data_IF_124459833384
#
_entry.id   IF_124459833384
#
_cell.length_a   1.000
_cell.length_b   1.000
_cell.length_c   1.000
_cell.angle_alpha   90.00
_cell.angle_beta   90.00
_cell.angle_gamma   90.00
#
_symmetry.space_group_name_H-M   'P 1'
#
loop_
_entity.id
_entity.type
_entity.pdbx_description
1 polymer ?
#
# COMPACT_ATOMS: atom_id res chain seq x y z
N UNK A 1 0.99 -34.43 4.91
CA UNK A 1 1.89 -33.41 5.01
C UNK A 1 1.12 -32.49 3.99
N UNK A 2 0.66 -31.20 4.48
CA UNK A 2 -0.40 -30.59 3.72
C UNK A 2 -0.18 -29.33 3.54
N UNK A 3 -0.23 -28.98 2.49
CA UNK A 3 0.18 -27.71 1.89
C UNK A 3 0.12 -26.18 2.77
N UNK A 4 0.82 -25.65 3.38
CA UNK A 4 0.28 -24.28 3.82
C UNK A 4 0.33 -23.00 3.33
N UNK A 5 -0.44 -23.05 2.32
CA UNK A 5 -0.85 -21.68 1.09
C UNK A 5 -2.11 -21.60 2.24
N UNK A 6 -2.53 -20.17 2.18
CA UNK A 6 -3.77 -19.87 2.46
C UNK A 6 -4.38 -21.03 1.86
N UNK A 7 -5.73 -21.09 2.61
CA UNK A 7 -6.56 -22.98 1.93
C UNK A 7 -6.99 -22.16 0.84
N UNK A 8 -7.22 -20.60 0.35
CA UNK A 8 -8.28 -20.13 -0.85
C UNK A 8 -7.01 -19.53 -1.84
N UNK A 9 -5.60 -19.70 -1.65
CA UNK A 9 -4.68 -19.47 -3.07
C UNK A 9 -4.34 -17.70 -2.85
N UNK A 10 -4.62 -17.34 -1.80
CA UNK A 10 -4.88 -15.89 -1.79
C UNK A 10 -3.28 -15.39 -1.62
N UNK A 11 -3.03 -14.45 -2.49
CA UNK A 11 -1.68 -14.12 -2.72
C UNK A 11 -1.23 -12.59 -2.29
N UNK A 12 -1.82 -12.20 -1.14
CA UNK A 12 -1.60 -11.22 0.00
C UNK A 12 -0.67 -12.32 1.08
N UNK A 13 0.49 -12.38 1.24
CA UNK A 13 1.40 -12.90 2.42
C UNK A 13 1.67 -12.13 3.82
N UNK A 14 0.71 -11.72 4.71
CA UNK A 14 1.12 -11.11 6.31
C UNK A 14 1.79 -11.68 6.46
N UNK A 15 2.81 -11.01 6.93
CA UNK A 15 3.77 -11.40 7.79
C UNK A 15 4.37 -13.11 8.16
N UNK A 16 5.35 -13.16 8.77
CA UNK A 16 5.86 -15.07 8.65
C UNK A 16 4.86 -15.71 8.91
N UNK A 17 5.30 -16.67 8.72
CA UNK A 17 4.22 -18.37 8.53
C UNK A 17 3.80 -18.82 9.95
N UNK A 18 4.70 -18.36 11.34
CA UNK A 18 4.24 -18.89 12.86
C UNK A 18 3.63 -17.88 12.78
N UNK A 19 3.66 -16.66 13.04
CA UNK A 19 3.07 -15.38 13.15
C UNK A 19 1.62 -15.45 12.63
N UNK A 20 0.91 -16.02 11.38
CA UNK A 20 -0.55 -16.40 10.85
C UNK A 20 -0.39 -17.35 11.84
N UNK A 21 -0.03 -18.60 12.14
CA UNK A 21 -0.60 -19.74 12.52
C UNK A 21 -0.68 -19.03 14.23
N UNK A 22 0.06 -18.17 14.91
CA UNK A 22 -0.81 -17.50 15.99
C UNK A 22 -2.08 -16.82 15.76
N UNK A 23 -1.42 -15.91 14.55
CA UNK A 23 -2.87 -14.72 14.84
C UNK A 23 -4.58 -16.14 14.73
N UNK A 24 -4.51 -17.19 13.89
CA UNK A 24 -5.43 -18.26 13.66
C UNK A 24 -5.70 -18.70 14.73
N UNK A 25 -4.88 -19.01 16.38
CA UNK A 25 -5.21 -18.88 17.38
C UNK A 25 -5.72 -18.22 18.48
N UNK A 26 -6.24 -16.61 17.93
CA UNK A 26 -6.02 -15.80 18.22
C UNK A 26 -5.12 -15.24 19.32
N UNK A 27 -4.27 -15.20 18.34
CA UNK A 27 -2.98 -14.11 19.45
C UNK A 27 -3.12 -12.37 18.75
N UNK A 28 -3.02 -11.20 19.39
CA UNK A 28 -3.06 -10.26 19.04
C UNK A 28 -1.65 -9.94 18.98
N UNK A 29 -0.98 -10.14 17.21
CA UNK A 29 0.05 -10.22 16.72
C UNK A 29 -0.27 -8.91 15.54
N UNK A 30 0.87 -8.76 14.91
CA UNK A 30 1.11 -8.13 13.65
C UNK A 30 0.52 -8.28 12.42
N UNK A 31 0.19 -9.80 12.22
CA UNK A 31 -0.28 -10.69 11.27
C UNK A 31 -1.84 -10.15 11.48
N UNK A 32 -2.50 -10.58 12.97
CA UNK A 32 -3.85 -10.29 13.20
C UNK A 32 -4.57 -8.68 12.92
N UNK A 33 -3.58 -8.02 13.21
CA UNK A 33 -3.95 -6.68 13.02
C UNK A 33 -4.17 -5.94 11.90
N UNK A 34 -3.16 -6.68 10.93
CA UNK A 34 -3.25 -6.48 9.41
C UNK A 34 -4.32 -7.03 8.62
N UNK A 35 -5.08 -8.36 9.27
CA UNK A 35 -6.22 -8.99 8.27
C UNK A 35 -6.91 -8.38 9.20
N UNK A 36 -7.18 -7.59 10.54
CA UNK A 36 -8.33 -6.47 10.89
C UNK A 36 -8.57 -5.52 9.71
N UNK A 37 -7.28 -4.95 9.79
CA UNK A 37 -7.34 -3.68 8.79
C UNK A 37 -7.23 -4.12 7.14
N UNK A 38 -7.22 -4.95 6.60
CA UNK A 38 -7.81 -5.42 5.55
C UNK A 38 -9.13 -5.47 5.75
N UNK A 39 -9.80 -6.33 6.75
CA UNK A 39 -11.42 -6.37 6.59
C UNK A 39 -12.03 -5.15 6.44
N UNK A 40 -11.57 -4.08 7.48
CA UNK A 40 -12.24 -3.08 7.85
C UNK A 40 -11.93 -2.16 6.14
N UNK A 41 -10.72 -2.08 5.61
CA UNK A 41 -10.58 -1.24 4.37
C UNK A 41 -12.05 -2.17 3.33
N UNK A 42 -12.04 -3.17 3.37
CA UNK A 42 -12.85 -4.05 2.41
C UNK A 42 -14.52 -3.28 3.00
N UNK A 43 -14.99 -2.94 3.93
CA UNK A 43 -15.74 -2.77 4.39
C UNK A 43 -16.34 -1.29 4.20
N UNK A 44 -14.94 -0.07 4.45
CA UNK A 44 -15.12 1.22 4.04
C UNK A 44 -15.57 1.42 2.79
N UNK A 45 -15.62 0.62 1.91
CA UNK A 45 -15.62 1.19 0.61
C UNK A 45 -15.91 0.21 -0.80
N UNK A 46 -16.53 -0.40 -1.66
CA UNK A 46 -16.99 -0.93 -2.65
C UNK A 46 -15.67 -1.12 -3.53
N UNK A 47 -14.84 0.58 -3.23
CA UNK A 47 -13.71 0.76 -4.06
C UNK A 47 -12.27 0.08 -3.57
N UNK A 48 -12.27 -0.09 -1.71
CA UNK A 48 -11.06 -0.49 -1.71
C UNK A 48 -11.48 -1.40 -1.31
N UNK A 49 -12.32 -2.58 -0.94
CA UNK A 49 -12.92 -3.77 -1.30
C UNK A 49 -12.54 -4.42 -2.64
N UNK A 50 -12.61 -3.17 -3.74
CA UNK A 50 -12.63 -4.55 -5.19
C UNK A 50 -10.69 -4.19 -4.95
N UNK A 51 -10.17 -3.10 -4.93
CA UNK A 51 -8.74 -3.11 -4.93
C UNK A 51 -8.10 -4.10 -4.09
N UNK A 52 -8.38 -4.65 -3.01
CA UNK A 52 -7.80 -5.51 -2.04
C UNK A 52 -8.13 -6.84 -2.71
N UNK A 53 -9.72 -7.00 -3.40
CA UNK A 53 -9.99 -8.91 -3.81
C UNK A 53 -8.68 -9.13 -5.17
N UNK A 54 -8.74 -7.79 -5.99
CA UNK A 54 -7.37 -7.73 -7.44
C UNK A 54 -6.29 -8.18 -6.61
N UNK A 55 -5.61 -8.22 -5.02
CA UNK A 55 -4.29 -7.94 -5.38
C UNK A 55 -4.20 -9.38 -4.29
N UNK A 56 -5.58 -9.76 -4.41
CA UNK A 56 -5.81 -11.05 -3.61
C UNK A 56 -5.74 -12.25 -4.50
N UNK A 57 -6.56 -11.90 -6.08
CA UNK A 57 -7.02 -12.75 -7.35
C UNK A 57 -5.42 -12.56 -7.79
N UNK A 58 -4.93 -11.77 -7.71
CA UNK A 58 -3.33 -11.42 -9.07
C UNK A 58 -2.98 -12.92 -9.40
N UNK A 59 -1.94 -12.93 -10.20
CA UNK A 59 -0.82 -13.51 -10.64
C UNK A 59 0.08 -13.45 -10.05
N UNK A 60 0.37 -12.21 -9.34
CA UNK A 60 1.60 -11.55 -8.50
C UNK A 60 1.01 -11.73 -7.58
N UNK A 61 2.29 -11.97 -6.59
CA UNK A 61 2.70 -11.80 -4.74
C UNK A 61 2.34 -10.57 -4.46
N UNK A 62 1.95 -10.21 -3.63
CA UNK A 62 1.67 -8.87 -2.78
C UNK A 62 2.02 -9.28 -1.08
N UNK A 63 3.65 -9.30 -0.73
CA UNK A 63 3.75 -9.67 0.91
C UNK A 63 3.02 -8.15 1.13
N UNK A 64 2.87 -8.22 2.92
CA UNK A 64 2.98 -6.89 4.05
C UNK A 64 3.33 -7.95 4.73
N UNK A 65 4.70 -6.89 5.23
CA UNK A 65 5.35 -6.90 6.60
C UNK A 65 5.94 -5.72 6.94
N UNK A 66 6.56 -6.09 8.71
CA UNK A 66 6.76 -4.91 9.37
C UNK A 66 7.56 -3.93 9.04
N UNK A 67 7.31 -2.41 9.04
CA UNK A 67 8.22 -1.65 9.04
C UNK A 67 9.15 -1.43 9.82
N UNK A 68 10.03 -1.11 9.29
CA UNK A 68 11.55 -0.83 10.66
C UNK A 68 11.46 0.33 10.77
N UNK A 69 10.39 1.18 10.34
CA UNK A 69 10.47 2.66 10.37
C UNK A 69 8.90 2.77 8.75
N UNK A 70 9.23 3.64 8.07
CA UNK A 70 8.30 4.42 7.31
C UNK A 70 7.33 3.29 6.50
N UNK A 71 6.18 3.71 6.28
CA UNK A 71 5.17 2.80 5.78
C UNK A 71 6.24 2.81 3.90
N UNK A 72 6.12 1.44 3.00
CA UNK A 72 6.34 1.90 1.94
C UNK A 72 6.31 0.88 0.81
N UNK A 73 5.77 0.75 -0.40
CA UNK A 73 5.80 0.09 -0.90
C UNK A 73 7.11 -0.73 -1.79
N UNK A 74 7.61 -1.72 -2.00
CA UNK A 74 9.06 -2.39 -2.58
C UNK A 74 8.94 -3.04 -3.78
N UNK A 75 9.14 -2.78 -5.03
CA UNK A 75 9.04 -3.14 -6.53
C UNK A 75 9.64 -4.36 -6.55
N UNK A 76 10.00 -5.72 -7.32
CA UNK A 76 10.41 -6.57 -7.76
C UNK A 76 12.18 -6.17 -8.17
N UNK A 77 12.73 -6.72 -7.65
CA UNK A 77 14.48 -6.20 -7.70
C UNK A 77 14.51 -6.56 -9.58
N UNK A 78 15.02 -5.62 -10.01
CA UNK A 78 15.35 -5.69 -11.38
C UNK A 78 14.17 -5.89 -12.39
N UNK A 79 12.76 -5.76 -12.21
CA UNK A 79 12.05 -5.43 -13.02
C UNK A 79 11.92 -3.89 -13.05
N UNK A 80 11.04 -3.37 -14.51
CA UNK A 80 10.80 -2.16 -14.95
C UNK A 80 9.73 -2.09 -13.99
N UNK A 81 9.43 -0.73 -13.47
CA UNK A 81 8.01 0.35 -12.47
C UNK A 81 6.68 -0.59 -13.88
N UNK A 82 7.00 -0.24 -15.01
CA UNK A 82 6.34 0.09 -16.08
C UNK A 82 5.30 -1.24 -16.31
N UNK A 83 6.31 -2.97 -15.58
CA UNK A 83 6.26 -4.53 -16.17
C UNK A 83 4.83 -4.60 -14.36
N UNK A 84 4.42 -5.35 -14.75
CA UNK A 84 3.38 -6.74 -14.15
C UNK A 84 4.39 -7.30 -12.87
N UNK A 85 4.45 -6.99 -11.62
CA UNK A 85 5.26 -7.84 -10.80
C UNK A 85 4.97 -7.53 -9.20
N UNK A 86 5.44 -8.67 -8.45
CA UNK A 86 5.59 -8.73 -7.16
C UNK A 86 5.91 -7.53 -6.59
N UNK A 87 5.01 -7.37 -5.38
CA UNK A 87 5.59 -5.91 -4.59
C UNK A 87 5.41 -6.78 -2.91
N UNK A 88 6.42 -5.93 -1.97
CA UNK A 88 6.22 -5.86 -0.58
C UNK A 88 5.97 -4.46 -0.25
N UNK A 89 4.86 -4.71 0.58
CA UNK A 89 4.33 -3.54 1.46
C UNK A 89 5.17 -3.93 2.72
N UNK A 90 6.21 -2.66 2.97
CA UNK A 90 6.23 -2.65 4.53
C UNK A 90 5.32 -1.44 5.13
N UNK A 91 4.44 -2.33 6.31
CA UNK A 91 3.68 -1.54 7.30
C UNK A 91 4.00 -1.35 8.56
N UNK A 92 3.76 -0.27 9.28
CA UNK A 92 3.64 -0.31 10.90
C UNK A 92 1.82 -0.14 11.31
N UNK A 93 1.20 -0.93 11.86
CA UNK A 93 -0.07 -0.64 12.63
C UNK A 93 0.00 -0.25 13.72
N UNK A 94 1.31 0.83 14.60
CA UNK A 94 1.38 1.24 15.43
C UNK A 94 2.01 2.71 15.00
N UNK A 95 1.88 2.95 13.77
CA UNK A 95 2.25 4.63 13.24
C UNK A 95 1.16 5.34 12.71
N UNK A 96 0.94 6.27 13.78
CA UNK A 96 -0.06 7.05 13.99
C UNK A 96 0.30 8.47 13.49
N UNK A 97 2.08 8.21 12.64
CA UNK A 97 2.31 9.88 12.36
C UNK A 97 2.54 9.98 10.93
N UNK A 98 2.58 10.88 9.78
CA UNK A 98 2.12 11.26 8.26
C UNK A 98 4.00 11.36 8.49
N UNK A 99 4.30 11.85 6.92
CA UNK A 99 6.22 12.32 6.89
C UNK A 99 5.97 13.89 7.57
N UNK A 100 5.28 14.84 7.85
CA UNK A 100 5.30 15.49 7.97
C UNK A 100 4.41 16.14 9.72
N UNK A 101 4.41 14.65 10.36
CA UNK A 101 4.41 15.15 11.93
C UNK A 101 2.54 15.12 12.18
N UNK A 102 1.64 14.83 11.67
CA UNK A 102 0.12 15.05 11.55
C UNK A 102 -0.30 13.75 12.16
N UNK A 103 -0.96 13.69 12.74
CA UNK A 103 -1.63 12.12 12.82
C UNK A 103 -2.33 12.11 11.92
N UNK A 104 -2.29 10.34 11.65
CA UNK A 104 -2.93 9.81 10.86
C UNK A 104 -3.01 8.76 11.38
N UNK A 105 -4.15 7.73 11.29
CA UNK A 105 -4.58 6.13 11.26
C UNK A 105 -3.52 5.67 10.91
N UNK A 106 -3.18 4.28 11.27
CA UNK A 106 -2.45 3.73 11.13
C UNK A 106 -3.06 3.27 9.21
N UNK A 107 -4.28 2.59 9.68
CA UNK A 107 -4.69 2.12 8.45
C UNK A 107 -5.03 3.02 6.92
N UNK A 108 -5.28 4.47 7.07
CA UNK A 108 -4.98 5.04 5.94
C UNK A 108 -3.81 5.15 5.18
N UNK A 109 -2.18 4.67 5.97
CA UNK A 109 -1.45 4.41 5.45
C UNK A 109 -1.25 3.23 4.62
N UNK A 110 -1.84 1.91 5.25
CA UNK A 110 -2.18 0.83 4.54
C UNK A 110 -2.54 1.00 3.30
N UNK A 111 -3.54 1.47 3.26
CA UNK A 111 -4.86 2.15 1.96
C UNK A 111 -3.59 2.87 1.16
N UNK A 112 -2.68 3.66 1.35
CA UNK A 112 -1.75 4.50 0.26
C UNK A 112 -1.30 3.31 -0.16
N UNK A 113 -0.12 2.50 0.58
CA UNK A 113 0.87 1.52 -0.19
C UNK A 113 -0.11 0.29 -0.55
N UNK A 114 -1.44 0.12 -0.53
CA UNK A 114 -1.49 -1.50 -0.90
C UNK A 114 -2.45 -0.48 -2.59
N UNK A 115 -2.44 0.91 -2.48
CA UNK A 115 -2.84 1.64 -4.00
C UNK A 115 -1.66 1.52 -4.96
N UNK A 116 -0.22 1.70 -4.10
CA UNK A 116 0.69 1.07 -4.99
C UNK A 116 1.34 0.12 -5.91
N UNK A 117 0.72 -0.89 -4.68
CA UNK A 117 0.82 -2.26 -4.67
C UNK A 117 -0.25 -2.97 -6.07
N UNK A 118 -1.32 -1.99 -6.17
CA UNK A 118 -2.48 -2.46 -7.14
C UNK A 118 -1.38 -1.97 -8.51
N UNK A 119 -0.78 -0.87 -8.65
CA UNK A 119 -0.39 -0.51 -9.91
C UNK A 119 0.82 -1.11 -10.62
N UNK A 120 1.11 -1.24 -8.92
CA UNK A 120 2.46 -2.33 -9.51
C UNK A 120 1.88 -3.59 -10.49
N UNK A 121 0.95 -4.74 -9.26
CA UNK A 121 -0.04 -5.88 -10.11
C UNK A 121 -0.77 -5.71 -11.38
N UNK A 122 -1.27 -4.42 -11.95
CA UNK A 122 -1.86 -4.03 -13.11
C UNK A 122 -0.46 -3.97 -14.50
N UNK A 123 0.81 -3.14 -13.77
CA UNK A 123 1.56 -2.81 -14.78
C UNK A 123 1.31 -0.87 -15.09
N UNK A 124 0.85 -0.47 -14.24
CA UNK A 124 0.50 0.89 -13.88
C UNK A 124 1.57 1.99 -13.77
N UNK A 125 2.55 1.24 -12.89
CA UNK A 125 3.56 1.90 -12.80
C UNK A 125 4.42 3.05 -14.03
N UNK A 126 5.14 4.46 -12.87
CA UNK A 126 5.20 5.05 -14.18
C UNK A 126 6.58 5.17 -13.69
N UNK A 127 7.50 5.44 -14.49
CA UNK A 127 8.69 5.72 -14.37
C UNK A 127 9.27 6.89 -14.49
N UNK A 128 9.48 7.86 -13.70
CA UNK A 128 10.22 9.38 -13.29
C UNK A 128 11.71 9.62 -12.89
N UNK A 129 12.27 10.86 -13.12
CA UNK A 129 13.42 10.91 -12.57
C UNK A 129 12.81 11.37 -10.85
N UNK A 130 12.80 10.60 -9.99
CA UNK A 130 12.52 11.00 -8.59
C UNK A 130 13.32 12.21 -7.84
N UNK A 131 14.73 12.31 -8.32
CA UNK A 131 15.32 13.43 -8.23
C UNK A 131 14.83 15.14 -8.33
N UNK A 132 14.69 14.81 -9.74
CA UNK A 132 13.94 16.03 -10.48
C UNK A 132 12.96 16.30 -9.66
N UNK A 133 11.66 15.34 -10.04
CA UNK A 133 10.47 15.60 -9.36
C UNK A 133 10.62 16.10 -7.36
N UNK A 134 11.01 15.75 -6.87
CA UNK A 134 11.31 15.63 -5.27
C UNK A 134 12.01 17.39 -5.51
N UNK A 135 12.82 18.04 -6.29
CA UNK A 135 13.33 19.10 -6.32
C UNK A 135 12.72 20.15 -7.23
N UNK A 136 11.62 19.76 -7.92
CA UNK A 136 10.63 20.48 -9.00
C UNK A 136 11.66 21.13 -10.06
N UNK A 137 12.77 20.72 -10.20
CA UNK A 137 13.78 21.27 -11.36
C UNK A 137 13.51 20.77 -12.38
N UNK A 138 12.04 19.84 -12.97
CA UNK A 138 11.61 19.85 -14.22
C UNK A 138 10.10 19.15 -14.20
N UNK A 139 9.52 19.88 -15.11
CA UNK A 139 8.49 19.74 -14.79
C UNK A 139 7.31 18.19 -14.96
N UNK A 140 7.89 17.70 -16.35
CA UNK A 140 7.44 16.49 -17.04
C UNK A 140 7.88 15.75 -15.60
N UNK A 141 9.03 15.63 -14.82
CA UNK A 141 9.47 15.03 -13.75
C UNK A 141 8.34 15.20 -12.66
N UNK A 142 7.66 16.23 -12.24
CA UNK A 142 7.13 16.32 -11.13
C UNK A 142 5.42 15.78 -11.52
N UNK A 143 5.47 15.94 -12.54
CA UNK A 143 4.05 15.48 -13.35
C UNK A 143 3.69 14.13 -13.39
N UNK A 144 4.36 13.55 -13.80
CA UNK A 144 4.86 11.99 -13.98
C UNK A 144 5.13 11.38 -12.28
N UNK A 145 5.62 12.42 -11.75
CA UNK A 145 5.64 11.57 -10.18
C UNK A 145 4.37 11.94 -9.54
N UNK A 146 3.84 13.23 -10.02
CA UNK A 146 2.54 13.42 -9.08
C UNK A 146 1.21 12.29 -9.41
N UNK A 147 0.88 11.83 -11.43
CA UNK A 147 0.54 11.10 -11.24
C UNK A 147 0.63 9.27 -10.31
N UNK A 148 1.67 9.02 -10.52
CA UNK A 148 2.55 8.15 -9.83
C UNK A 148 1.96 7.23 -8.57
N UNK A 149 1.47 8.82 -7.83
CA UNK A 149 0.99 8.59 -6.72
C UNK A 149 -0.37 8.99 -6.25
N UNK A 150 -1.10 9.13 -7.79
CA UNK A 150 -2.56 9.92 -7.92
C UNK A 150 -3.75 8.44 -7.38
N UNK A 151 -2.86 6.76 -7.86
CA UNK A 151 -4.03 6.28 -7.15
C UNK A 151 -4.01 5.82 -5.62
N UNK A 152 -2.62 5.92 -5.24
CA UNK A 152 -2.76 5.62 -3.78
C UNK A 152 -3.22 6.92 -2.90
N UNK A 153 -3.27 8.39 -3.75
CA UNK A 153 -3.98 9.35 -2.67
C UNK A 153 -5.21 9.07 -2.55
N UNK A 154 -5.40 8.45 -3.73
CA UNK A 154 -6.79 8.18 -4.04
C UNK A 154 -7.48 7.20 -3.34
N UNK A 155 -7.05 6.44 -2.84
CA UNK A 155 -7.20 4.88 -1.74
C UNK A 155 -7.08 5.67 -0.80
N UNK A 156 -5.92 6.41 -0.64
CA UNK A 156 -5.86 6.96 1.72
C UNK A 156 -7.10 8.09 1.36
N UNK A 157 -7.84 8.99 0.09
CA UNK A 157 -8.61 9.56 0.92
C UNK A 157 -9.99 9.51 0.30
N UNK A 158 -10.38 8.14 0.45
CA UNK A 158 -11.19 7.48 0.58
C UNK A 158 -11.50 6.93 2.05
N UNK A 159 -10.35 6.46 2.86
CA UNK A 159 -10.16 6.21 3.82
C UNK A 159 -10.60 7.50 5.06
N UNK A 160 -9.94 8.34 4.41
CA UNK A 160 -10.42 9.85 4.90
C UNK A 160 -11.26 10.08 4.99
N UNK A 161 -12.18 10.21 4.52
CA UNK A 161 -13.60 10.57 4.20
C UNK A 161 -14.08 9.68 4.71
N UNK A 162 -14.47 8.45 5.22
CA UNK A 162 -14.77 7.06 5.82
C UNK A 162 -14.98 7.74 7.36
N UNK A 163 -13.42 8.57 7.40
CA UNK A 163 -13.21 8.68 9.27
C UNK A 163 -12.88 10.11 9.25
N UNK A 164 -14.21 10.93 8.16
CA UNK A 164 -14.76 12.68 8.29
C UNK A 164 -13.22 13.12 8.88
N UNK A 165 -12.14 12.75 8.06
CA UNK A 165 -10.65 13.47 8.15
C UNK A 165 -10.23 14.66 6.98
N UNK A 166 -10.12 15.35 6.67
CA UNK A 166 -9.02 16.55 5.95
C UNK A 166 -8.74 15.48 4.71
N UNK A 167 -9.00 15.72 3.35
CA UNK A 167 -8.22 15.11 2.32
C UNK A 167 -6.78 15.10 1.33
N UNK A 168 -6.39 14.82 1.09
CA UNK A 168 -5.05 14.74 0.60
C UNK A 168 -5.11 15.38 -0.48
N UNK A 169 -4.78 16.25 -0.84
CA UNK A 169 -4.48 16.79 -2.09
C UNK A 169 -3.35 15.61 -3.17
N UNK A 170 -3.56 16.14 -4.36
CA UNK A 170 -3.08 15.13 -5.59
C UNK A 170 -1.31 15.53 -5.53
N UNK A 171 -1.17 16.88 -5.33
CA UNK A 171 -0.18 18.03 -5.34
C UNK A 171 1.29 17.09 -4.78
N UNK A 172 1.86 15.71 -4.72
CA UNK A 172 2.75 15.09 -3.81
C UNK A 172 4.00 15.46 -4.34
N UNK A 173 4.54 16.08 -5.52
CA UNK A 173 5.29 16.79 -5.78
C UNK A 173 5.31 17.95 -6.10
N UNK A 174 5.65 19.21 -5.30
CA UNK A 174 5.62 20.42 -5.56
C UNK A 174 6.59 21.03 -6.67
N UNK A 175 5.93 22.03 -7.75
CA UNK A 175 6.80 22.43 -8.53
C UNK A 175 7.29 23.94 -8.29
N UNK A 176 8.80 23.51 -8.36
CA UNK A 176 9.41 24.90 -8.01
C UNK A 176 9.39 25.86 -9.07
N UNK A 177 8.94 27.17 -8.35
CA UNK A 177 8.73 28.53 -9.68
C UNK A 177 9.96 28.99 -9.25
#
# INVERSE_FOLDING_TARGET
FTHLIDPDGRKIVVGSFWGRVAAFFGADNFESQVQKDLSTLKEMSPELSKMINKLEESDKTVSISLAGGKNKTIRERGKKITEKQASTVEYDPNNWKTNGNKTRTPIIGLAHELGHAEDLIEGNGIDFNKKNAINGSNENDVKQGNESERNAIRKENIVRKNLQMEERKYDYYPLNK
#
